data_IF_381307709947
#
_entry.id   IF_381307709947
#
_cell.length_a   1.000
_cell.length_b   1.000
_cell.length_c   1.000
_cell.angle_alpha   90.00
_cell.angle_beta   90.00
_cell.angle_gamma   90.00
#
_symmetry.space_group_name_H-M   'P 1'
#
loop_
_entity.id
_entity.type
_entity.pdbx_description
1 polymer ?
#
# COMPACT_ATOMS: atom_id res chain seq x y z
N UNK A 1 -3.97 24.03 -2.43
CA UNK A 1 -2.95 24.55 -1.36
C UNK A 1 -1.44 24.01 -1.38
N UNK A 2 -0.73 24.24 -0.94
CA UNK A 2 1.11 23.78 -0.87
C UNK A 2 1.02 22.21 -0.81
N UNK A 3 0.47 21.75 -0.59
CA UNK A 3 0.16 20.07 -0.60
C UNK A 3 0.00 19.91 -1.95
N UNK A 4 -0.95 20.76 -3.05
CA UNK A 4 -1.43 20.53 -4.16
C UNK A 4 -0.38 21.08 -4.94
N UNK A 5 0.71 22.17 -5.04
CA UNK A 5 1.60 22.58 -6.10
C UNK A 5 2.63 21.79 -5.65
N UNK A 6 3.00 21.03 -4.61
CA UNK A 6 4.10 20.18 -3.96
C UNK A 6 3.81 18.62 -4.88
N UNK A 7 2.68 17.94 -5.36
CA UNK A 7 1.69 16.65 -5.71
C UNK A 7 2.41 17.16 -7.65
N UNK A 8 2.19 18.10 -7.90
CA UNK A 8 3.36 18.53 -9.42
C UNK A 8 4.07 18.35 -9.79
N UNK A 9 5.55 18.47 -8.52
CA UNK A 9 6.60 18.48 -8.91
C UNK A 9 7.11 17.64 -7.72
N UNK A 10 6.76 16.72 -7.09
CA UNK A 10 7.10 15.14 -6.77
C UNK A 10 6.45 14.45 -6.68
N UNK A 11 6.44 13.51 -6.86
CA UNK A 11 5.92 11.78 -6.41
C UNK A 11 5.00 12.21 -5.13
N UNK A 12 3.90 11.79 -4.80
CA UNK A 12 3.05 11.69 -4.10
C UNK A 12 3.38 11.21 -2.60
N UNK A 13 3.97 10.43 -3.08
CA UNK A 13 4.78 9.78 -1.59
C UNK A 13 6.47 10.73 -0.89
N UNK A 14 6.34 11.32 -1.79
CA UNK A 14 7.57 12.38 -1.13
C UNK A 14 6.85 13.54 -0.73
N UNK A 15 5.42 14.20 -0.79
CA UNK A 15 4.84 15.13 -0.58
C UNK A 15 4.69 15.48 0.95
N UNK A 16 4.95 15.79 2.10
CA UNK A 16 4.72 15.90 3.16
C UNK A 16 3.40 15.53 3.71
N UNK A 17 3.49 14.45 4.51
CA UNK A 17 1.89 14.27 5.84
C UNK A 17 1.99 15.42 6.31
N UNK A 18 2.42 16.21 6.79
CA UNK A 18 2.20 17.79 7.62
C UNK A 18 3.06 18.63 6.96
N UNK A 19 2.32 20.14 7.25
CA UNK A 19 3.16 20.93 7.14
C UNK A 19 2.42 21.83 8.41
N UNK A 20 3.49 22.04 8.96
CA UNK A 20 3.59 23.51 10.21
C UNK A 20 4.20 24.44 9.57
N UNK A 21 3.00 25.46 10.12
CA UNK A 21 3.72 26.96 9.90
C UNK A 21 4.67 27.47 11.42
N UNK A 22 5.46 27.70 11.19
CA UNK A 22 6.52 28.06 12.59
C UNK A 22 6.91 29.70 12.01
N UNK A 23 6.63 30.68 13.26
CA UNK A 23 6.68 32.15 13.04
C UNK A 23 8.26 32.51 12.94
N UNK A 24 9.12 31.16 13.47
CA UNK A 24 10.91 31.46 13.14
C UNK A 24 11.33 29.96 13.17
N UNK A 25 12.59 29.50 12.57
CA UNK A 25 12.99 28.69 12.62
C UNK A 25 13.83 28.80 14.04
N UNK A 26 13.82 27.61 15.26
CA UNK A 26 14.49 27.54 16.44
C UNK A 26 15.96 27.04 15.93
N UNK A 27 17.11 28.05 16.33
CA UNK A 27 18.61 27.95 15.71
C UNK A 27 19.39 27.94 17.11
N UNK A 28 20.40 27.17 16.81
CA UNK A 28 21.49 26.85 18.12
C UNK A 28 21.74 28.34 18.03
N UNK A 29 22.70 28.25 19.27
CA UNK A 29 23.53 29.72 19.48
C UNK A 29 24.55 29.99 18.54
N UNK A 30 24.92 29.05 17.63
CA UNK A 30 25.85 29.04 16.37
C UNK A 30 24.77 29.31 15.06
N UNK A 31 23.42 29.76 15.56
CA UNK A 31 22.68 30.24 13.85
C UNK A 31 22.34 28.64 13.12
N UNK A 32 22.77 27.83 13.41
CA UNK A 32 21.98 26.51 12.41
C UNK A 32 20.84 25.75 12.88
N UNK A 33 19.81 25.02 12.68
CA UNK A 33 18.59 24.64 12.62
C UNK A 33 18.85 23.88 13.87
N UNK A 34 18.15 24.10 14.78
CA UNK A 34 17.39 23.21 16.06
C UNK A 34 16.96 22.27 16.20
N UNK A 35 17.06 21.00 15.34
CA UNK A 35 16.12 20.33 14.76
C UNK A 35 15.46 19.24 16.20
N UNK A 36 16.16 19.41 17.19
CA UNK A 36 15.28 18.73 18.54
C UNK A 36 14.35 20.00 19.26
N UNK A 37 14.60 21.32 18.27
CA UNK A 37 13.45 22.16 19.33
C UNK A 37 12.69 22.67 18.48
N UNK A 38 12.17 21.48 17.16
CA UNK A 38 11.41 21.35 16.06
C UNK A 38 9.70 20.91 16.89
N UNK A 39 8.88 21.87 16.95
CA UNK A 39 7.96 21.24 17.37
C UNK A 39 6.93 19.80 16.80
N UNK A 40 6.58 18.52 18.29
CA UNK A 40 6.11 17.00 17.71
C UNK A 40 4.81 17.60 17.04
N UNK A 41 4.82 16.87 16.17
CA UNK A 41 3.35 16.68 15.23
C UNK A 41 3.17 15.52 16.19
N UNK A 42 2.05 15.92 16.78
CA UNK A 42 0.93 14.77 17.39
C UNK A 42 0.33 14.19 16.31
N UNK A 43 0.67 12.90 15.89
CA UNK A 43 0.28 11.61 14.90
C UNK A 43 -1.55 11.15 15.32
N UNK A 44 -1.35 11.15 16.59
CA UNK A 44 -2.74 10.72 16.85
C UNK A 44 -3.82 11.80 16.87
N UNK A 45 -3.53 12.71 17.54
CA UNK A 45 -4.35 13.93 17.09
C UNK A 45 -4.91 13.60 15.79
N UNK A 46 -4.37 13.32 14.98
CA UNK A 46 -4.41 13.63 13.47
C UNK A 46 -5.18 12.79 12.93
N UNK A 47 -5.47 11.62 13.40
CA UNK A 47 -6.03 10.18 12.88
C UNK A 47 -7.64 11.00 12.40
N UNK A 48 -7.87 11.12 11.10
CA UNK A 48 -9.20 11.27 10.27
C UNK A 48 -10.15 10.14 10.83
N UNK A 49 -11.51 10.35 11.16
CA UNK A 49 -12.42 9.90 11.62
C UNK A 49 -12.30 8.48 11.29
N UNK A 50 -12.10 7.68 12.34
CA UNK A 50 -12.05 6.45 12.68
C UNK A 50 -13.03 5.32 11.73
N UNK A 51 -12.81 4.88 10.50
CA UNK A 51 -13.37 3.77 9.89
C UNK A 51 -12.93 2.15 10.25
N UNK A 52 -13.61 1.86 11.13
CA UNK A 52 -13.25 0.53 10.83
C UNK A 52 -13.24 -0.17 10.04
N UNK A 53 -12.28 -1.37 9.39
CA UNK A 53 -12.49 -2.36 8.39
C UNK A 53 -13.89 -3.44 8.71
N UNK A 54 -14.88 -4.11 8.19
CA UNK A 54 -15.63 -4.72 7.76
C UNK A 54 -15.14 -6.11 7.60
N UNK A 55 -14.87 -5.94 6.32
CA UNK A 55 -14.99 -7.53 5.44
C UNK A 55 -13.65 -8.22 6.40
N UNK A 56 -13.77 -9.51 6.17
CA UNK A 56 -12.75 -10.41 6.02
C UNK A 56 -10.93 -10.22 5.73
N UNK A 57 -11.26 -9.33 4.00
CA UNK A 57 -9.97 -9.50 3.64
C UNK A 57 -9.39 -7.79 4.67
N UNK A 58 -10.32 -6.89 4.07
CA UNK A 58 -9.74 -5.43 5.10
C UNK A 58 -9.43 -5.55 6.80
N UNK A 59 -10.24 -6.55 7.22
CA UNK A 59 -9.34 -6.78 8.34
C UNK A 59 -7.98 -7.20 8.33
N UNK A 60 -7.67 -8.49 7.70
CA UNK A 60 -6.42 -9.68 7.66
C UNK A 60 -5.47 -7.72 6.84
N UNK A 61 -5.90 -7.06 6.15
CA UNK A 61 -4.68 -6.47 5.43
C UNK A 61 -4.65 -5.08 6.43
N UNK A 62 -5.60 -4.42 7.36
CA UNK A 62 -5.36 -3.62 8.65
C UNK A 62 -4.45 -3.65 9.21
N UNK A 63 -4.61 -5.19 9.73
CA UNK A 63 -3.67 -6.39 10.77
C UNK A 63 -2.58 -6.07 10.37
N UNK A 64 -2.27 -6.23 8.76
CA UNK A 64 -0.77 -6.25 8.00
C UNK A 64 -0.23 -5.15 8.13
N UNK A 65 -0.79 -3.51 7.94
CA UNK A 65 -0.40 -2.46 8.31
C UNK A 65 -0.06 -2.31 9.66
N UNK A 66 -0.91 -2.98 10.82
CA UNK A 66 -0.46 -2.23 12.19
C UNK A 66 0.18 -2.99 12.70
N UNK A 67 0.72 -4.13 12.02
CA UNK A 67 2.57 -4.94 12.75
C UNK A 67 3.39 -4.17 12.08
N UNK A 68 3.12 -3.77 10.54
CA UNK A 68 4.30 -3.36 10.08
C UNK A 68 4.69 -1.82 10.16
N UNK A 69 3.54 -1.52 10.82
CA UNK A 69 3.65 0.54 10.91
C UNK A 69 4.11 0.20 12.72
N UNK A 70 3.82 -0.58 13.52
CA UNK A 70 4.41 -0.54 15.47
C UNK A 70 2.49 0.24 15.77
N UNK A 71 1.09 0.08 15.24
CA UNK A 71 0.27 0.48 15.72
C UNK A 71 -0.79 -0.53 16.78
N UNK A 72 -1.87 0.34 17.15
CA UNK A 72 -2.97 -0.45 17.60
C UNK A 72 -4.04 -0.68 16.84
N UNK A 73 -3.85 0.06 15.90
CA UNK A 73 -5.15 -0.43 14.98
C UNK A 73 -4.76 0.64 13.70
N UNK A 74 -5.29 0.57 12.57
CA UNK A 74 -5.71 1.32 11.15
C UNK A 74 -7.14 1.24 10.74
N UNK A 75 -7.85 2.44 10.36
CA UNK A 75 -8.87 2.20 10.20
C UNK A 75 -8.65 2.21 8.15
N UNK A 76 -9.50 2.14 7.76
CA UNK A 76 -10.11 2.44 6.05
C UNK A 76 -9.49 3.47 5.84
N UNK A 77 -9.68 4.73 6.11
CA UNK A 77 -9.38 6.10 5.71
C UNK A 77 -8.17 6.59 5.75
N UNK A 78 -7.00 5.63 6.50
CA UNK A 78 -5.93 6.04 6.98
C UNK A 78 -4.56 5.98 5.45
N UNK A 79 -4.31 6.76 5.65
CA UNK A 79 -2.71 7.33 4.75
C UNK A 79 -1.61 6.56 5.36
N UNK A 80 -0.83 5.12 4.30
CA UNK A 80 0.37 4.39 5.15
C UNK A 80 1.09 5.74 5.24
N UNK A 81 1.36 6.36 4.47
CA UNK A 81 2.69 7.42 4.57
C UNK A 81 2.61 8.45 5.70
N UNK A 82 1.25 8.87 5.72
CA UNK A 82 1.01 9.79 6.75
C UNK A 82 0.89 8.64 8.46
N UNK A 83 0.68 7.50 8.46
CA UNK A 83 1.09 6.74 9.43
C UNK A 83 2.47 6.49 9.74
N UNK A 84 3.59 7.08 8.82
CA UNK A 84 4.94 7.02 9.04
C UNK A 84 5.81 6.02 8.68
N UNK A 85 4.63 5.41 7.56
CA UNK A 85 5.01 4.56 6.48
C UNK A 85 5.95 4.95 5.25
N UNK A 86 6.99 4.28 4.86
CA UNK A 86 8.11 4.70 3.71
C UNK A 86 8.60 2.93 3.52
N UNK A 87 9.40 3.50 2.29
CA UNK A 87 9.73 2.70 1.07
C UNK A 87 10.07 1.17 1.34
N UNK A 88 10.48 0.98 3.21
CA UNK A 88 11.20 -0.16 3.74
C UNK A 88 9.93 -1.37 4.21
N UNK A 89 9.18 -0.45 4.56
CA UNK A 89 7.87 -0.66 5.52
C UNK A 89 6.81 -0.97 4.43
N UNK A 90 7.01 -0.94 3.12
CA UNK A 90 6.37 -1.01 1.85
C UNK A 90 6.83 -2.30 0.97
N UNK A 91 7.76 -2.25 0.86
CA UNK A 91 8.69 -3.37 0.92
C UNK A 91 8.08 -5.24 1.85
N UNK A 92 7.74 -4.84 2.82
CA UNK A 92 7.48 -5.73 3.70
C UNK A 92 6.01 -5.56 3.57
N UNK A 93 5.10 -4.79 3.81
CA UNK A 93 3.45 -5.23 3.30
C UNK A 93 3.12 -6.03 2.18
N UNK A 94 3.88 -5.40 0.90
CA UNK A 94 3.82 -6.15 -0.76
C UNK A 94 4.43 -7.92 -0.09
N UNK A 95 5.15 -7.73 0.61
CA UNK A 95 5.80 -8.97 0.93
C UNK A 95 4.67 -10.46 1.75
N UNK A 96 4.28 -9.74 2.51
CA UNK A 96 3.46 -10.30 3.69
C UNK A 96 1.81 -10.72 2.92
N UNK A 97 1.52 -9.35 2.19
CA UNK A 97 0.25 -9.47 1.71
C UNK A 97 0.49 -10.89 0.45
N UNK A 98 1.94 -11.17 -0.59
CA UNK A 98 1.95 -11.91 -1.48
C UNK A 98 2.19 -13.47 -0.73
N UNK A 99 2.13 -13.73 0.56
CA UNK A 99 2.44 -14.47 1.76
C UNK A 99 1.16 -15.50 1.89
N UNK A 100 0.15 -13.92 1.94
CA UNK A 100 -0.74 -14.10 2.68
C UNK A 100 -2.51 -14.59 1.83
N UNK A 101 -1.97 -13.83 0.39
CA UNK A 101 -3.20 -13.86 -0.20
C UNK A 101 -2.41 -14.20 -2.06
N UNK A 102 -1.38 -14.66 -1.92
CA UNK A 102 -1.19 -15.03 -3.24
C UNK A 102 -1.01 -14.11 -4.39
N UNK A 103 -0.91 -12.72 -4.05
CA UNK A 103 -1.17 -11.86 -4.88
C UNK A 103 0.05 -11.18 -5.10
N UNK A 104 1.03 -11.13 -6.21
CA UNK A 104 2.18 -10.61 -6.63
C UNK A 104 1.92 -8.93 -7.39
N UNK A 105 2.37 -7.46 -6.10
CA UNK A 105 2.04 -6.21 -6.30
C UNK A 105 3.33 -5.65 -6.81
N UNK A 106 2.99 -5.16 -7.65
CA UNK A 106 4.33 -3.78 -7.66
C UNK A 106 4.82 -2.84 -6.36
N UNK A 107 5.49 -2.74 -6.29
CA UNK A 107 5.60 -1.61 -4.96
C UNK A 107 5.44 -0.65 -5.55
N UNK A 108 5.42 -0.10 -7.01
CA UNK A 108 5.10 1.11 -7.39
C UNK A 108 3.36 1.40 -7.12
N UNK A 109 2.49 0.26 -6.98
CA UNK A 109 1.20 0.49 -6.74
C UNK A 109 0.67 1.07 -5.42
N UNK A 110 1.57 1.10 -4.74
CA UNK A 110 1.08 1.29 -3.24
C UNK A 110 1.33 2.96 -3.26
N UNK A 111 2.66 3.53 -3.67
CA UNK A 111 2.41 4.51 -3.98
C UNK A 111 1.48 5.65 -4.27
N UNK A 112 0.66 5.31 -5.20
CA UNK A 112 -0.73 5.88 -5.67
C UNK A 112 -1.79 5.23 -4.42
N UNK A 113 -1.75 4.77 -3.32
CA UNK A 113 -2.88 4.18 -3.02
C UNK A 113 -2.94 4.96 -1.25
N UNK A 114 -3.78 5.69 -1.83
CA UNK A 114 -3.76 7.33 -0.56
C UNK A 114 -4.70 6.67 1.15
N UNK A 115 -4.99 5.48 0.85
CA UNK A 115 -5.16 5.18 1.92
C UNK A 115 -5.58 3.46 2.24
N UNK A 116 -5.83 2.73 3.50
CA UNK A 116 -6.04 1.49 3.03
C UNK A 116 -7.07 1.27 2.55
N UNK A 117 -8.39 1.54 2.18
CA UNK A 117 -9.49 1.33 1.95
C UNK A 117 -9.03 0.97 0.11
N UNK A 118 -7.95 2.01 -0.78
CA UNK A 118 -7.93 1.95 -1.59
C UNK A 118 -6.93 0.77 -2.06
N UNK A 119 -6.22 0.44 -0.63
CA UNK A 119 -4.76 -0.54 -1.05
C UNK A 119 -6.02 -2.20 -0.89
N UNK A 120 -6.67 -1.88 -0.59
CA UNK A 120 -7.68 -3.16 -0.32
C UNK A 120 -8.33 -3.48 -1.89
N UNK A 121 -8.96 -2.25 -2.13
CA UNK A 121 -9.34 -2.47 -3.41
C UNK A 121 -8.47 -3.02 -4.55
N UNK A 122 -7.11 -2.86 -4.59
CA UNK A 122 -6.30 -2.95 -5.70
C UNK A 122 -5.88 -4.20 -4.96
N UNK A 123 -5.71 -4.73 -4.01
CA UNK A 123 -5.40 -6.05 -3.74
C UNK A 123 -6.54 -7.44 -3.66
N UNK A 124 -7.59 -6.63 -3.91
CA UNK A 124 -8.66 -7.28 -4.15
C UNK A 124 -9.14 -7.42 -6.14
N UNK A 125 -8.80 -6.77 -6.40
CA UNK A 125 -8.78 -6.63 -7.76
C UNK A 125 -7.51 -7.80 -8.42
N UNK A 126 -6.26 -7.31 -8.12
CA UNK A 126 -5.91 -8.53 -8.17
C UNK A 126 -5.55 -10.18 -7.80
N UNK A 127 -6.33 -10.31 -6.60
CA UNK A 127 -6.74 -11.40 -6.43
C UNK A 127 -7.87 -12.26 -7.39
N UNK A 128 -8.68 -11.47 -7.97
CA UNK A 128 -9.88 -11.75 -8.59
C UNK A 128 -9.13 -12.23 -10.13
N UNK A 129 -7.93 -11.60 -11.15
CA UNK A 129 -7.34 -11.18 -11.76
C UNK A 129 -6.38 -12.74 -11.57
N UNK A 130 -6.16 -13.03 -10.49
CA UNK A 130 -5.15 -13.98 -10.26
C UNK A 130 -6.06 -15.77 -10.15
N UNK A 131 -7.23 -15.05 -9.72
CA UNK A 131 -8.01 -16.73 -9.85
C UNK A 131 -9.15 -17.14 -11.38
N UNK A 132 -9.09 -16.08 -11.69
CA UNK A 132 -9.63 -16.56 -13.50
C UNK A 132 -8.86 -16.70 -14.23
N UNK A 133 -7.51 -16.49 -13.82
CA UNK A 133 -6.40 -16.82 -14.75
C UNK A 133 -5.83 -18.18 -14.52
N UNK A 134 -5.77 -18.59 -13.77
CA UNK A 134 -5.95 -20.17 -12.91
C UNK A 134 -6.60 -20.69 -13.08
N UNK A 135 -8.22 -20.34 -12.97
CA UNK A 135 -9.28 -21.32 -13.85
C UNK A 135 -9.55 -20.93 -15.17
N UNK A 136 -8.71 -20.19 -15.86
CA UNK A 136 -8.61 -20.53 -17.20
C UNK A 136 -7.51 -21.43 -18.02
N UNK A 137 -6.46 -21.11 -16.76
CA UNK A 137 -5.67 -22.30 -17.46
C UNK A 137 -5.92 -23.94 -17.02
N UNK A 138 -6.23 -23.86 -15.71
CA UNK A 138 -6.82 -24.91 -15.50
C UNK A 138 -8.03 -25.80 -16.29
N UNK A 139 -8.98 -25.09 -17.11
CA UNK A 139 -10.05 -25.31 -18.06
C UNK A 139 -9.05 -26.06 -19.73
N UNK A 140 -7.92 -24.76 -19.99
CA UNK A 140 -7.11 -25.12 -21.13
C UNK A 140 -6.05 -26.33 -20.58
N UNK A 141 -5.91 -26.87 -19.70
CA UNK A 141 -5.08 -28.05 -19.11
C UNK A 141 -5.97 -29.42 -19.17
N UNK A 142 -7.16 -29.17 -18.73
CA UNK A 142 -7.86 -30.04 -18.88
C UNK A 142 -8.73 -30.77 -20.53
N UNK A 143 -8.63 -29.40 -21.41
CA UNK A 143 -8.70 -29.67 -23.05
C UNK A 143 -7.89 -30.25 -23.23
N UNK A 144 -6.65 -30.13 -22.80
CA UNK A 144 -5.44 -30.55 -23.41
C UNK A 144 -5.07 -32.13 -23.20
N UNK A 145 -5.78 -32.43 -22.18
CA UNK A 145 -5.59 -33.62 -21.79
C UNK A 145 -6.86 -34.79 -22.65
N UNK A 146 -7.85 -34.11 -22.76
CA UNK A 146 -8.67 -34.54 -23.56
C UNK A 146 -8.39 -34.94 -25.04
N UNK A 147 -7.57 -34.15 -25.57
CA UNK A 147 -7.00 -34.57 -27.12
C UNK A 147 -6.60 -35.86 -27.72
N UNK A 148 -6.45 -35.95 -28.34
CA UNK A 148 -5.55 -37.47 -28.77
C UNK A 148 -4.44 -37.43 -29.17
N UNK A 149 -3.59 -37.89 -28.72
CA UNK A 149 -1.90 -37.85 -29.18
C UNK A 149 -1.69 -37.58 -30.59
N UNK A 150 -2.29 -38.37 -31.43
CA UNK A 150 -2.76 -37.40 -33.17
C UNK A 150 -2.29 -35.86 -33.19
N UNK A 151 -3.87 -35.33 -32.42
CA UNK A 151 -3.77 -34.05 -32.60
C UNK A 151 -2.95 -32.63 -32.04
N UNK A 152 -2.09 -33.99 -30.47
CA UNK A 152 -1.30 -33.10 -30.17
C UNK A 152 0.18 -33.20 -31.20
N UNK A 153 0.33 -33.84 -31.48
CA UNK A 153 1.62 -34.01 -32.85
C UNK A 153 1.54 -32.79 -33.81
N UNK A 154 0.01 -32.29 -34.17
CA UNK A 154 -0.47 -31.10 -35.01
C UNK A 154 -0.38 -30.26 -34.85
N UNK A 155 -0.33 -29.73 -33.08
CA UNK A 155 -0.04 -28.49 -32.57
C UNK A 155 1.24 -28.28 -32.60
N UNK A 156 2.53 -29.32 -32.33
CA UNK A 156 3.78 -28.84 -32.06
C UNK A 156 4.24 -28.91 -33.37
N UNK A 157 4.05 -29.35 -34.51
CA UNK A 157 4.19 -29.11 -36.24
C UNK A 157 4.17 -27.75 -36.03
#
# INVERSE_FOLDING_TARGET
SLKTALKEHVPDYMVPAYLLFLEALPLTPNGKLDRKALPKVDAQQMQQVYVAPQSELEQQIAAIWADVLKLDRVGMSDNFFELGGHSLLVAQVVTRVKQQFGVDMPIKSLFGAESLAAFVEKVQALRQTTSSLQDELAKSLEALKRLSPDDLEKIIS
#
